data_IF_868003833070
#
_entry.id   IF_868003833070
#
_cell.length_a   1.000
_cell.length_b   1.000
_cell.length_c   1.000
_cell.angle_alpha   90.00
_cell.angle_beta   90.00
_cell.angle_gamma   90.00
#
_symmetry.space_group_name_H-M   'P 1'
#
loop_
_entity.id
_entity.type
_entity.pdbx_description
1 polymer ?
#
# COMPACT_ATOMS: atom_id res chain seq x y z
N UNK A 1 4.77 22.17 -12.62
CA UNK A 1 4.97 21.54 -11.38
C UNK A 1 4.23 19.98 -11.44
N UNK A 2 4.53 19.13 -12.53
CA UNK A 2 3.71 17.79 -12.89
C UNK A 2 4.34 16.71 -12.96
N UNK A 3 5.47 16.51 -12.84
CA UNK A 3 6.58 14.91 -12.86
C UNK A 3 7.01 14.81 -11.80
N UNK A 4 6.66 15.20 -10.58
CA UNK A 4 7.56 14.68 -9.16
C UNK A 4 6.16 13.74 -8.70
N UNK A 5 5.23 13.45 -9.18
CA UNK A 5 3.93 12.69 -8.90
C UNK A 5 4.26 11.38 -9.36
N UNK A 6 4.71 11.04 -10.69
CA UNK A 6 5.03 9.90 -11.05
C UNK A 6 6.25 9.19 -10.30
N UNK A 7 7.17 10.21 -9.97
CA UNK A 7 8.32 9.59 -9.16
C UNK A 7 7.89 8.42 -7.80
N UNK A 8 6.98 9.42 -7.50
CA UNK A 8 6.03 8.31 -6.18
C UNK A 8 5.15 7.36 -6.37
N UNK A 9 4.35 7.17 -7.91
CA UNK A 9 3.62 6.73 -8.42
C UNK A 9 4.68 5.30 -8.84
N UNK A 10 5.85 5.52 -9.04
CA UNK A 10 6.51 4.04 -9.59
C UNK A 10 7.12 3.53 -8.36
N UNK A 11 7.02 3.77 -7.01
CA UNK A 11 7.78 2.93 -5.64
C UNK A 11 6.43 1.79 -5.49
N UNK A 12 5.18 2.05 -6.11
CA UNK A 12 4.62 0.76 -5.90
C UNK A 12 5.04 -0.49 -6.82
N UNK A 13 5.07 -1.83 -6.62
CA UNK A 13 5.68 -2.64 -7.36
C UNK A 13 4.53 -3.04 -7.88
N UNK A 14 4.58 -3.33 -9.72
CA UNK A 14 4.25 -3.89 -10.35
C UNK A 14 3.28 -2.94 -11.19
N UNK A 15 3.63 -1.19 -11.13
CA UNK A 15 3.45 -0.51 -11.72
C UNK A 15 4.40 0.25 -12.85
N UNK A 16 3.62 0.13 -13.82
CA UNK A 16 5.35 0.61 -15.18
C UNK A 16 4.86 2.14 -15.75
N UNK A 17 5.80 2.66 -16.57
CA UNK A 17 5.50 3.96 -17.01
C UNK A 17 4.56 4.08 -17.58
N UNK A 18 3.94 3.44 -18.64
CA UNK A 18 3.18 3.58 -19.23
C UNK A 18 1.33 3.47 -18.47
N UNK A 19 1.39 2.26 -17.59
CA UNK A 19 0.13 1.91 -17.43
C UNK A 19 -0.14 2.94 -15.91
N UNK A 20 0.82 3.51 -15.50
CA UNK A 20 0.65 4.52 -14.62
C UNK A 20 0.33 5.90 -14.94
N UNK A 21 0.75 6.06 -15.86
CA UNK A 21 0.49 7.34 -16.55
C UNK A 21 -0.86 7.33 -17.13
N UNK A 22 -1.38 6.55 -17.72
CA UNK A 22 -2.49 6.40 -18.13
C UNK A 22 -3.85 6.06 -17.31
N UNK A 23 -3.53 5.48 -15.87
CA UNK A 23 -4.03 5.15 -14.95
C UNK A 23 -4.43 7.03 -14.25
N UNK A 24 -3.43 7.33 -14.25
CA UNK A 24 -3.19 8.88 -13.65
C UNK A 24 -4.10 10.31 -14.28
N UNK A 25 -3.68 9.83 -15.94
CA UNK A 25 -4.37 10.36 -16.96
C UNK A 25 -6.03 10.37 -16.68
N UNK A 26 -6.88 8.75 -16.58
CA UNK A 26 -8.11 8.56 -16.28
C UNK A 26 -8.32 9.14 -15.26
N UNK A 27 -8.18 9.24 -14.25
CA UNK A 27 -8.33 9.49 -12.83
C UNK A 27 -8.50 11.15 -12.53
N UNK A 28 -7.27 11.79 -13.64
CA UNK A 28 -7.17 13.51 -12.81
C UNK A 28 -7.18 13.62 -11.99
N UNK A 29 -8.10 14.92 -11.52
CA UNK A 29 -7.70 15.16 -10.25
C UNK A 29 -8.29 14.05 -9.15
N UNK A 30 -7.52 13.31 -8.18
CA UNK A 30 -7.66 12.53 -6.92
C UNK A 30 -8.37 13.21 -5.82
N UNK A 31 -8.10 14.63 -5.91
CA UNK A 31 -8.76 14.93 -4.73
C UNK A 31 -10.61 14.90 -4.79
N UNK A 32 -11.06 14.85 -5.80
CA UNK A 32 -12.14 14.44 -6.22
C UNK A 32 -12.70 13.29 -5.75
N UNK A 33 -11.89 12.60 -5.24
CA UNK A 33 -12.14 11.48 -4.90
C UNK A 33 -12.13 11.85 -3.00
N UNK A 34 -12.75 12.18 -1.96
CA UNK A 34 -13.08 12.01 -0.51
C UNK A 34 -13.12 10.85 -0.01
N UNK A 35 -12.84 9.60 -0.47
CA UNK A 35 -12.59 8.15 0.16
C UNK A 35 -11.99 7.42 -1.19
N UNK A 36 -11.30 6.51 -1.01
CA UNK A 36 -10.46 5.30 -1.31
C UNK A 36 -11.82 4.70 -1.89
N UNK A 37 -12.60 4.37 -1.25
CA UNK A 37 -14.14 3.47 -1.81
C UNK A 37 -14.84 3.86 -3.12
N UNK A 38 -14.88 5.37 -2.47
CA UNK A 38 -15.73 6.30 -4.07
C UNK A 38 -14.96 5.97 -5.24
N UNK A 39 -13.49 6.23 -4.94
CA UNK A 39 -12.50 5.92 -6.45
C UNK A 39 -12.89 4.66 -6.88
N UNK A 40 -12.76 3.90 -5.56
CA UNK A 40 -12.88 2.18 -6.45
C UNK A 40 -14.66 1.87 -7.01
N UNK A 41 -15.34 2.44 -6.66
CA UNK A 41 -16.97 2.28 -7.18
C UNK A 41 -16.49 2.84 -8.97
N UNK A 42 -15.96 4.31 -9.03
CA UNK A 42 -15.71 5.00 -9.73
C UNK A 42 -15.23 4.39 -10.88
N UNK A 43 -14.21 3.41 -10.33
CA UNK A 43 -13.22 2.95 -11.41
C UNK A 43 -14.06 1.26 -11.65
N UNK A 44 -14.79 1.18 -11.28
CA UNK A 44 -15.56 0.09 -11.01
C UNK A 44 -14.84 -1.32 -10.65
N UNK A 45 -14.20 -1.43 -10.05
CA UNK A 45 -13.44 -2.56 -9.49
C UNK A 45 -13.77 -3.23 -8.56
N UNK A 46 -15.22 -2.88 -7.96
CA UNK A 46 -15.77 -3.25 -6.88
C UNK A 46 -16.83 -4.31 -7.19
N UNK A 47 -17.20 -4.80 -6.39
CA UNK A 47 -17.87 -6.24 -6.49
C UNK A 47 -19.40 -5.46 -6.62
N UNK A 48 -20.30 -6.13 -7.20
CA UNK A 48 -21.35 -5.38 -6.98
C UNK A 48 -22.48 -6.05 -5.55
N UNK A 49 -23.11 -5.12 -5.21
CA UNK A 49 -23.44 -5.77 -3.87
C UNK A 49 -25.00 -5.64 -3.89
N UNK A 50 -25.69 -6.71 -3.88
CA UNK A 50 -27.23 -6.52 -3.90
C UNK A 50 -27.43 -7.14 -2.65
N UNK A 51 -28.83 -6.16 -2.05
CA UNK A 51 -28.88 -5.60 -0.73
C UNK A 51 -30.47 -5.63 -0.39
N UNK A 52 -31.22 -7.05 -0.51
CA UNK A 52 -32.44 -7.08 0.17
C UNK A 52 -32.61 -6.71 1.49
N UNK A 53 -33.99 -7.12 2.11
CA UNK A 53 -34.12 -6.66 3.80
C UNK A 53 -33.57 -7.49 4.53
N UNK A 54 -33.42 -8.82 3.88
CA UNK A 54 -33.09 -9.74 4.94
C UNK A 54 -31.26 -10.53 4.24
N UNK A 55 -30.92 -10.07 2.76
CA UNK A 55 -29.93 -11.03 2.53
C UNK A 55 -28.62 -9.95 1.98
N UNK A 56 -27.58 -10.01 2.25
CA UNK A 56 -26.54 -9.48 0.91
C UNK A 56 -25.46 -10.27 0.53
N UNK A 57 -26.01 -10.58 -0.71
CA UNK A 57 -25.08 -11.10 -1.71
C UNK A 57 -24.51 -10.37 -2.52
N UNK A 58 -23.04 -10.77 -2.65
CA UNK A 58 -22.11 -10.11 -3.31
C UNK A 58 -21.88 -10.48 -4.76
N UNK A 59 -22.35 -10.05 -5.87
CA UNK A 59 -22.32 -10.39 -7.05
C UNK A 59 -21.32 -9.85 -7.97
N UNK A 60 -21.02 -9.97 -9.16
CA UNK A 60 -20.35 -9.81 -10.17
C UNK A 60 -19.75 -8.33 -10.06
N UNK A 61 -18.41 -8.14 -10.66
CA UNK A 61 -18.03 -6.93 -10.72
C UNK A 61 -18.73 -5.87 -11.48
N UNK A 62 -18.80 -4.33 -10.99
CA UNK A 62 -20.02 -3.97 -10.84
C UNK A 62 -20.04 -2.91 -12.06
N UNK A 63 -19.04 -3.19 -13.36
CA UNK A 63 -19.29 -2.79 -14.58
C UNK A 63 -19.48 -1.16 -14.67
N UNK A 64 -19.81 -0.59 -14.02
CA UNK A 64 -20.26 1.05 -14.16
C UNK A 64 -18.88 2.17 -14.43
N UNK A 65 -17.90 1.74 -14.37
CA UNK A 65 -16.43 2.20 -14.69
C UNK A 65 -15.90 2.28 -16.04
N UNK A 66 -14.72 2.98 -16.24
CA UNK A 66 -14.11 2.92 -17.06
C UNK A 66 -13.55 1.33 -17.72
N UNK A 67 -13.68 0.58 -18.61
CA UNK A 67 -12.91 -0.92 -19.21
C UNK A 67 -12.06 -0.87 -19.27
N UNK A 68 -11.05 0.38 -19.60
CA UNK A 68 -9.69 0.13 -19.96
C UNK A 68 -9.05 0.79 -18.30
N UNK A 69 -9.45 1.48 -17.60
CA UNK A 69 -8.80 1.99 -15.88
C UNK A 69 -8.88 0.33 -15.28
N UNK A 70 -9.97 -0.35 -15.51
CA UNK A 70 -10.05 -1.79 -15.03
C UNK A 70 -9.11 -2.51 -15.62
N UNK A 71 -8.95 -2.87 -16.58
CA UNK A 71 -7.84 -3.93 -17.46
C UNK A 71 -6.13 -3.17 -16.59
N UNK A 72 -5.92 -2.08 -16.95
CA UNK A 72 -4.77 -1.50 -16.30
C UNK A 72 -4.95 -1.83 -14.77
N UNK A 73 -5.50 -1.71 -13.99
CA UNK A 73 -5.41 -1.91 -12.76
C UNK A 73 -5.48 -3.77 -12.61
N UNK A 74 -5.99 -4.20 -13.36
CA UNK A 74 -5.97 -5.99 -13.16
C UNK A 74 -4.40 -6.30 -13.87
N UNK A 75 -3.44 -5.52 -14.61
CA UNK A 75 -2.50 -5.92 -14.92
C UNK A 75 -1.31 -5.37 -13.86
N UNK A 76 -1.78 -4.34 -13.51
CA UNK A 76 -0.52 -3.57 -12.01
C UNK A 76 -0.78 -5.14 -10.98
N UNK A 77 -2.42 -5.60 -10.58
CA UNK A 77 -1.99 -6.53 -9.95
C UNK A 77 -1.19 -7.84 -10.56
N UNK A 78 -1.54 -7.79 -11.37
CA UNK A 78 -0.83 -9.26 -12.48
C UNK A 78 0.67 -9.19 -11.92
N UNK A 79 1.49 -7.75 -12.44
CA UNK A 79 2.47 -7.20 -12.40
C UNK A 79 3.33 -7.84 -11.44
N UNK A 80 2.15 -7.02 -10.13
CA UNK A 80 2.73 -6.76 -8.84
C UNK A 80 3.05 -8.48 -8.15
N UNK A 81 2.01 -9.02 -8.41
CA UNK A 81 2.78 -10.68 -7.97
C UNK A 81 4.20 -11.20 -8.58
N UNK A 82 4.04 -10.98 -9.72
CA UNK A 82 5.29 -11.00 -10.76
C UNK A 82 6.46 -10.57 -10.18
N UNK A 83 6.43 -9.52 -9.99
CA UNK A 83 8.12 -8.38 -9.88
C UNK A 83 8.94 -9.15 -8.44
N UNK A 84 7.51 -9.31 -7.18
CA UNK A 84 8.12 -9.76 -5.80
C UNK A 84 7.36 -11.00 -5.14
N UNK A 85 8.14 -11.71 -5.02
CA UNK A 85 7.70 -13.32 -4.38
C UNK A 85 7.19 -13.08 -2.83
N UNK A 86 7.68 -12.42 -2.20
CA UNK A 86 7.56 -12.20 -0.95
C UNK A 86 7.01 -11.20 -0.60
N UNK A 87 5.96 -10.23 -0.91
CA UNK A 87 5.97 -8.73 -0.40
C UNK A 87 4.34 -9.34 0.42
N UNK A 88 4.10 -8.09 0.74
CA UNK A 88 2.66 -8.31 1.44
C UNK A 88 1.50 -8.31 0.47
N UNK A 89 1.62 -7.75 -0.64
CA UNK A 89 0.69 -8.29 -2.39
C UNK A 89 0.66 -9.40 -2.55
N UNK A 90 1.24 -10.18 -2.42
CA UNK A 90 1.43 -11.31 -2.25
C UNK A 90 1.26 -12.01 -1.38
N UNK A 91 0.96 -11.98 -0.01
CA UNK A 91 0.63 -13.11 1.20
C UNK A 91 -0.94 -12.77 0.98
N UNK A 92 -1.26 -11.48 0.36
CA UNK A 92 -2.51 -11.04 0.90
C UNK A 92 -3.32 -11.97 -0.77
N UNK A 93 -2.75 -11.48 -1.61
CA UNK A 93 -3.30 -12.33 -2.64
C UNK A 93 -3.03 -13.99 -2.40
N UNK A 94 -2.27 -14.64 -2.09
CA UNK A 94 -2.46 -15.78 -1.36
C UNK A 94 -3.46 -16.29 -0.68
N UNK A 95 -3.96 -15.64 0.03
CA UNK A 95 -4.60 -15.56 0.87
C UNK A 95 -6.24 -15.77 0.44
N UNK A 96 -6.16 -14.80 -0.25
CA UNK A 96 -7.66 -14.73 -1.02
C UNK A 96 -7.93 -15.38 -2.41
N UNK A 97 -6.67 -16.39 -2.81
CA UNK A 97 -6.52 -17.49 -3.58
C UNK A 97 -7.24 -18.30 -3.09
N UNK A 98 -6.53 -18.93 -2.17
CA UNK A 98 -7.31 -20.34 -1.27
C UNK A 98 -8.63 -19.99 -0.79
N UNK A 99 -9.16 -19.39 -0.81
CA UNK A 99 -10.48 -19.32 -0.20
C UNK A 99 -11.77 -18.76 -1.57
N UNK A 100 -11.14 -18.19 -2.40
CA UNK A 100 -12.10 -17.55 -3.26
C UNK A 100 -11.66 -17.97 -5.02
N UNK A 101 -10.37 -18.14 -5.02
CA UNK A 101 -9.92 -18.77 -6.38
C UNK A 101 -9.17 -17.60 -7.43
N UNK A 102 -8.51 -17.59 -7.85
CA UNK A 102 -7.54 -16.76 -8.49
C UNK A 102 -8.31 -15.49 -9.49
N UNK A 103 -9.00 -15.35 -10.04
CA UNK A 103 -9.89 -14.54 -10.59
C UNK A 103 -10.43 -13.72 -9.62
N UNK A 104 -10.95 -13.74 -8.76
CA UNK A 104 -11.04 -13.11 -7.32
C UNK A 104 -10.47 -12.72 -6.56
N UNK A 105 -9.14 -13.18 -6.52
CA UNK A 105 -7.99 -12.74 -5.85
C UNK A 105 -7.67 -11.78 -6.88
N UNK A 106 -7.50 -11.91 -7.59
CA UNK A 106 -6.23 -10.70 -8.69
C UNK A 106 -7.28 -9.25 -8.31
N UNK A 107 -8.53 -9.16 -8.66
CA UNK A 107 -9.44 -8.02 -8.38
C UNK A 107 -9.23 -7.74 -7.12
N UNK A 108 -9.46 -8.26 -5.79
CA UNK A 108 -9.51 -7.96 -4.77
C UNK A 108 -7.99 -7.28 -4.26
N UNK A 109 -6.95 -7.91 -5.20
CA UNK A 109 -5.73 -7.65 -4.89
C UNK A 109 -5.76 -5.70 -5.56
N UNK A 110 -6.23 -5.75 -6.67
CA UNK A 110 -6.14 -4.22 -7.75
C UNK A 110 -7.06 -3.55 -6.82
N UNK A 111 -8.20 -3.56 -6.23
CA UNK A 111 -9.25 -3.05 -5.10
C UNK A 111 -7.60 -2.25 -3.98
N UNK A 112 -7.35 -3.40 -3.74
CA UNK A 112 -6.34 -3.09 -2.16
C UNK A 112 -5.30 -1.98 -2.94
N UNK A 113 -4.72 -2.01 -4.32
CA UNK A 113 -3.44 -1.13 -4.82
C UNK A 113 -4.07 0.27 -5.14
N UNK A 114 -5.20 0.28 -5.72
CA UNK A 114 -6.19 1.61 -6.22
C UNK A 114 -6.38 2.63 -4.72
N UNK A 115 -6.91 1.65 -3.71
CA UNK A 115 -6.74 2.14 -1.98
C UNK A 115 -5.34 3.15 -1.21
N UNK A 116 -4.21 2.11 -2.04
CA UNK A 116 -3.15 2.25 -1.06
C UNK A 116 -2.96 3.64 -2.13
N UNK A 117 -2.73 3.45 -3.17
CA UNK A 117 -2.34 4.36 -4.34
C UNK A 117 -3.58 5.72 -3.75
N UNK A 118 -4.77 5.84 -3.49
CA UNK A 118 -5.27 7.16 -2.98
C UNK A 118 -4.99 7.87 -1.87
N UNK A 119 -4.64 6.87 -0.65
CA UNK A 119 -4.00 7.43 0.80
C UNK A 119 -3.14 8.26 0.32
N UNK A 120 -1.32 7.34 -0.83
CA UNK A 120 -0.90 8.00 -1.38
C UNK A 120 -0.55 9.36 -1.98
N UNK A 121 -1.25 9.37 -2.59
CA UNK A 121 -2.06 10.76 -3.60
C UNK A 121 -2.39 11.23 -2.69
N UNK A 122 -3.29 11.33 -1.81
CA UNK A 122 -3.45 12.12 -0.83
C UNK A 122 -3.16 12.75 -0.10
N UNK A 123 -2.06 11.74 0.94
CA UNK A 123 -1.22 12.74 1.86
C UNK A 123 0.22 12.96 1.29
N UNK A 124 0.60 12.85 0.69
CA UNK A 124 2.00 13.14 -0.36
C UNK A 124 3.26 12.39 0.37
N UNK A 125 3.01 11.06 1.41
CA UNK A 125 3.60 10.21 1.89
C UNK A 125 4.98 9.22 0.92
N UNK A 126 5.90 8.87 0.79
CA UNK A 126 6.45 7.44 0.28
C UNK A 126 6.04 6.40 0.54
N UNK A 127 5.46 5.83 -0.39
CA UNK A 127 5.19 4.09 -0.10
C UNK A 127 6.54 3.49 0.54
N UNK A 128 6.48 2.89 2.01
CA UNK A 128 7.07 1.95 2.25
C UNK A 128 6.79 0.60 2.72
N UNK A 129 7.35 -0.44 1.54
CA UNK A 129 7.35 -1.55 2.10
C UNK A 129 8.08 -2.16 3.01
N UNK A 130 7.51 -2.19 4.23
CA UNK A 130 8.49 -2.40 5.58
C UNK A 130 8.17 -3.85 4.91
N UNK A 131 9.48 -4.12 4.69
CA UNK A 131 9.89 -5.73 4.62
C UNK A 131 10.33 -6.54 6.08
N UNK A 132 10.26 -5.80 6.86
CA UNK A 132 9.60 -6.56 8.57
C UNK A 132 8.86 -6.65 8.91
N UNK A 133 8.76 -7.74 9.23
CA UNK A 133 7.69 -8.18 10.20
C UNK A 133 6.91 -6.71 10.63
N UNK A 134 5.63 -6.80 10.78
CA UNK A 134 4.95 -5.42 12.09
C UNK A 134 5.91 -5.62 13.59
N UNK A 135 6.39 -4.87 13.43
CA UNK A 135 7.13 -4.33 14.82
C UNK A 135 5.87 -4.04 15.59
N UNK A 136 5.23 -5.05 16.39
CA UNK A 136 4.13 -4.91 17.04
C UNK A 136 4.14 -3.77 18.04
N UNK A 137 3.48 -2.61 17.58
CA UNK A 137 3.67 -1.22 18.19
C UNK A 137 5.24 -0.77 19.59
N UNK A 138 6.12 -0.85 19.00
CA UNK A 138 7.51 -0.25 20.07
C UNK A 138 6.57 0.86 20.36
N UNK A 139 6.04 0.69 21.89
CA UNK A 139 6.02 2.32 22.76
C UNK A 139 7.02 3.13 22.57
N UNK A 140 7.38 3.85 21.92
CA UNK A 140 8.18 4.17 22.07
C UNK A 140 7.95 5.90 23.48
N UNK A 141 8.58 5.28 24.85
CA UNK A 141 8.00 6.12 25.81
C UNK A 141 7.30 7.78 25.31
N UNK A 142 6.66 7.86 26.13
CA UNK A 142 6.08 9.31 25.95
C UNK A 142 6.75 10.07 26.79
N UNK A 143 7.70 10.14 27.01
CA UNK A 143 8.43 11.06 27.95
C UNK A 143 9.65 12.05 27.63
N UNK A 144 8.97 13.07 28.13
CA UNK A 144 9.83 13.94 27.30
C UNK A 144 11.22 14.18 26.60
N UNK A 145 11.09 14.96 25.70
CA UNK A 145 12.39 14.91 25.28
C UNK A 145 13.26 16.35 25.89
N UNK A 146 13.61 16.12 27.24
CA UNK A 146 14.95 17.01 27.94
C UNK A 146 15.33 16.02 28.99
N UNK A 147 16.46 16.00 28.34
CA UNK A 147 17.58 15.71 29.52
C UNK A 147 18.91 15.72 28.50
N UNK A 148 19.78 16.45 28.55
CA UNK A 148 21.53 15.95 28.27
C UNK A 148 21.86 14.51 28.93
N UNK A 149 21.41 13.46 28.19
CA UNK A 149 21.85 12.18 28.80
C UNK A 149 23.62 12.51 28.67
N UNK A 150 23.84 11.50 30.03
CA UNK A 150 25.09 11.84 29.86
C UNK A 150 26.22 10.36 29.12
N UNK A 151 26.81 10.76 28.74
CA UNK A 151 28.07 9.53 27.69
C UNK A 151 27.70 7.91 28.28
N UNK A 152 28.23 7.69 29.64
CA UNK A 152 27.60 6.23 30.51
C UNK A 152 26.42 6.08 30.32
N UNK A 153 25.09 6.82 29.97
CA UNK A 153 23.80 6.21 30.36
C UNK A 153 23.40 5.95 28.90
N UNK A 154 24.17 6.76 28.18
CA UNK A 154 23.93 6.13 26.22
C UNK A 154 24.28 5.27 26.03
N UNK A 155 25.81 4.85 26.41
CA UNK A 155 26.84 3.53 26.42
C UNK A 155 25.69 2.15 27.02
N UNK A 156 25.01 2.61 28.45
CA UNK A 156 24.61 1.86 29.13
C UNK A 156 22.78 1.38 28.06
N UNK A 157 22.37 2.13 27.61
CA UNK A 157 20.75 1.77 26.74
C UNK A 157 21.56 1.04 25.72
N UNK A 158 22.66 1.60 25.17
CA UNK A 158 23.16 1.08 23.94
C UNK A 158 23.07 -0.96 24.28
N UNK A 159 23.81 -1.09 25.08
CA UNK A 159 24.29 -2.14 25.81
C UNK A 159 23.37 -2.93 25.72
N UNK A 160 22.11 -2.25 26.63
CA UNK A 160 20.74 -3.36 27.08
C UNK A 160 19.82 -3.19 25.86
N UNK A 161 20.13 -2.64 24.89
CA UNK A 161 19.44 -2.95 23.69
C UNK A 161 20.54 -3.34 22.49
N UNK A 162 21.49 -4.42 22.98
CA UNK A 162 22.34 -5.51 22.66
C UNK A 162 23.29 -4.63 21.37
N UNK A 163 23.56 -3.71 21.28
CA UNK A 163 24.71 -3.38 20.65
C UNK A 163 25.96 -3.61 21.38
N UNK A 164 27.03 -3.67 20.05
CA UNK A 164 28.61 -3.69 20.87
C UNK A 164 29.33 -2.32 20.82
N UNK A 165 29.11 -1.57 21.65
CA UNK A 165 29.73 -0.24 21.61
C UNK A 165 31.12 -0.44 22.05
N UNK A 166 32.09 -0.12 20.80
CA UNK A 166 33.79 0.17 20.96
C UNK A 166 33.96 1.48 20.58
N UNK A 167 35.27 2.22 21.57
CA UNK A 167 35.56 3.45 21.13
C UNK A 167 36.55 3.43 19.76
N UNK A 168 36.41 4.38 19.11
CA UNK A 168 37.04 3.68 17.36
C UNK A 168 38.78 4.20 18.14
N UNK A 169 39.23 3.21 17.82
CA UNK A 169 41.11 3.38 18.24
C UNK A 169 41.50 4.27 17.03
N UNK A 170 41.95 5.45 17.68
CA UNK A 170 42.25 6.26 16.55
C UNK A 170 44.07 5.87 16.74
N UNK A 171 44.47 5.57 15.41
CA UNK A 171 45.60 5.62 14.83
C UNK A 171 46.61 6.80 14.91
#
# INVERSE_FOLDING_TARGET
MRYCTYRTYSVLPGIGFVTGSTELAEIGNIKDFKTPDKLAAWTGIVSSVYQSADKLNTGKIARRGSKHLRWILVEIAQASIKVKRRTKFTTFFQRIKTRQGFKKAIVALARKILCILHHFLTNIEPYKENDETPIKNLKLPKDKVSNIMTADEMIKILSDAGYVVSKPVMG
#
